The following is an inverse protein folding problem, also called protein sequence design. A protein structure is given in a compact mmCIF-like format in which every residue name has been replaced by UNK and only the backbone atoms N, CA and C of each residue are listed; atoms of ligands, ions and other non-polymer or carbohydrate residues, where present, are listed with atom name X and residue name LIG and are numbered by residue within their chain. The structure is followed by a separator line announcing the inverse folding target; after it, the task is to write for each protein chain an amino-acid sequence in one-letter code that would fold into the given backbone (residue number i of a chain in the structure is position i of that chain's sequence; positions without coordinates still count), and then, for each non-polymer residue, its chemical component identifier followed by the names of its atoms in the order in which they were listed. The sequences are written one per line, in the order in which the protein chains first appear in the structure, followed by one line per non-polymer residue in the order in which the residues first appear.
data_IF_041761048244
#
_entry.id   IF_041761048244
#
_cell.length_a   1.000
_cell.length_b   1.000
_cell.length_c   1.000
_cell.angle_alpha   90.00
_cell.angle_beta   90.00
_cell.angle_gamma   90.00
#
_symmetry.space_group_name_H-M   'P 1'
#
loop_
_entity.id
_entity.type
_entity.pdbx_description
1 polymer ?
#
# COMPACT_ATOMS: atom_id res chain seq x y z
N UNK A 1 6.34 -17.14 -39.32
CA UNK A 1 7.52 -18.15 -38.84
C UNK A 1 8.49 -17.20 -38.34
N UNK A 2 9.23 -16.99 -37.02
CA UNK A 2 10.28 -16.90 -36.73
C UNK A 2 10.27 -17.22 -35.03
N UNK A 3 10.53 -18.27 -34.68
CA UNK A 3 11.30 -18.41 -33.05
C UNK A 3 12.26 -17.61 -32.70
N UNK A 4 12.04 -17.02 -31.37
CA UNK A 4 13.01 -16.32 -30.88
C UNK A 4 13.15 -17.19 -29.98
N UNK A 5 14.37 -17.62 -29.45
CA UNK A 5 14.82 -18.67 -27.92
C UNK A 5 15.18 -17.55 -26.76
N UNK A 6 14.79 -18.11 -26.10
CA UNK A 6 15.29 -17.53 -24.94
C UNK A 6 16.65 -18.48 -23.91
N UNK A 7 17.61 -17.68 -23.86
CA UNK A 7 18.59 -18.83 -23.16
C UNK A 7 18.34 -18.53 -21.83
N UNK A 8 18.46 -19.34 -20.58
CA UNK A 8 18.33 -19.50 -19.67
C UNK A 8 19.67 -19.30 -19.19
N UNK A 9 19.91 -18.47 -18.08
CA UNK A 9 21.42 -17.91 -17.43
C UNK A 9 21.32 -18.76 -16.14
N UNK A 10 22.28 -19.83 -15.74
CA UNK A 10 22.41 -20.86 -14.35
C UNK A 10 23.58 -19.67 -13.36
N UNK A 11 22.99 -19.82 -12.81
CA UNK A 11 23.39 -18.59 -11.28
C UNK A 11 24.14 -19.57 -10.52
N UNK A 12 25.96 -19.49 -10.72
CA UNK A 12 26.62 -20.48 -10.09
C UNK A 12 26.77 -19.68 -8.53
N UNK A 13 26.85 -20.52 -7.47
CA UNK A 13 26.78 -20.69 -6.01
C UNK A 13 28.40 -20.47 -5.42
N UNK A 14 29.30 -19.46 -5.76
CA UNK A 14 30.43 -19.91 -4.33
C UNK A 14 30.42 -19.89 -3.15
N UNK A 15 30.54 -20.88 -2.10
CA UNK A 15 31.01 -21.00 -0.89
C UNK A 15 32.53 -20.84 -0.87
N UNK A 16 32.96 -20.28 -0.15
CA UNK A 16 34.34 -19.90 0.61
C UNK A 16 34.56 -19.81 2.05
N UNK A 17 34.89 -21.21 2.64
CA UNK A 17 35.38 -20.75 3.55
C UNK A 17 36.64 -21.13 4.15
N UNK A 18 37.02 -19.95 4.96
CA UNK A 18 38.35 -20.26 5.31
C UNK A 18 38.29 -20.24 6.39
N UNK A 19 38.87 -21.26 7.76
CA UNK A 19 39.43 -21.09 8.80
C UNK A 19 40.90 -21.32 8.71
N UNK A 20 41.41 -20.30 9.92
CA UNK A 20 42.67 -20.43 10.18
C UNK A 20 43.21 -19.95 11.19
N UNK A 21 43.49 -21.13 12.17
CA UNK A 21 44.22 -20.48 13.34
C UNK A 21 45.57 -20.62 13.32
N UNK A 22 46.34 -19.67 14.05
CA UNK A 22 47.97 -20.10 14.60
C UNK A 22 48.52 -18.73 15.93
N UNK A 23 48.65 -19.56 16.96
CA UNK A 23 49.17 -19.15 17.71
C UNK A 23 50.54 -18.51 17.53
N UNK A 24 50.92 -17.65 18.01
CA UNK A 24 52.48 -17.58 18.82
C UNK A 24 52.64 -16.46 20.01
N UNK A 25 53.16 -16.25 20.70
CA UNK A 25 53.35 -15.28 21.77
C UNK A 25 54.49 -14.43 21.08
N UNK A 26 55.06 -13.37 21.63
CA UNK A 26 56.27 -12.37 22.39
C UNK A 26 56.02 -11.23 22.90
N UNK A 27 56.26 -11.11 23.95
CA UNK A 27 56.30 -9.89 24.86
C UNK A 27 56.83 -8.75 24.45
N UNK A 28 56.15 -7.87 24.60
CA UNK A 28 56.78 -6.86 25.16
C UNK A 28 55.58 -5.34 25.10
N UNK A 29 55.30 -4.82 26.75
CA UNK A 29 54.65 -3.78 26.93
C UNK A 29 55.45 -2.12 26.25
N UNK A 30 54.65 -1.48 26.12
CA UNK A 30 54.64 -0.62 26.54
C UNK A 30 53.22 0.16 26.58
N UNK A 31 52.71 0.35 28.02
CA UNK A 31 51.66 1.73 28.34
C UNK A 31 51.13 2.37 27.16
N UNK A 32 49.83 1.88 26.86
CA UNK A 32 49.01 3.28 26.20
C UNK A 32 47.67 3.28 27.02
N UNK A 33 47.47 4.29 27.28
CA UNK A 33 46.14 4.35 27.63
C UNK A 33 44.57 3.82 27.32
N UNK A 34 43.71 3.13 27.30
CA UNK A 34 42.68 2.89 26.17
C UNK A 34 41.73 4.03 26.16
N UNK A 35 42.14 4.27 24.97
CA UNK A 35 41.25 5.47 24.01
C UNK A 35 39.92 5.05 23.73
N UNK A 36 38.67 5.39 25.02
CA UNK A 36 37.22 4.78 25.04
C UNK A 36 37.01 4.80 23.31
N UNK A 37 36.71 3.71 22.45
CA UNK A 37 36.04 3.46 21.66
C UNK A 37 34.62 3.82 21.49
N UNK A 38 34.08 5.63 21.12
CA UNK A 38 32.72 5.38 21.41
C UNK A 38 31.66 4.38 20.75
N UNK A 39 31.37 3.92 21.36
CA UNK A 39 30.25 2.38 21.59
C UNK A 39 29.25 3.00 21.28
N UNK A 40 28.59 3.31 20.03
CA UNK A 40 27.53 3.22 19.02
C UNK A 40 26.35 2.94 20.05
N UNK A 41 25.94 4.07 20.58
CA UNK A 41 24.37 3.97 21.58
C UNK A 41 23.70 3.66 20.65
N UNK A 42 23.15 2.37 20.45
CA UNK A 42 22.21 2.19 19.47
C UNK A 42 20.48 2.57 20.03
N UNK A 43 20.28 3.61 19.11
CA UNK A 43 19.80 4.68 19.46
C UNK A 43 18.21 3.35 18.95
N UNK A 44 17.59 3.85 20.48
CA UNK A 44 15.97 3.03 20.20
C UNK A 44 15.25 3.95 19.73
N UNK A 45 15.11 3.91 18.46
CA UNK A 45 14.65 4.46 17.79
C UNK A 45 13.06 4.24 18.04
N UNK A 46 12.18 5.44 17.77
CA UNK A 46 10.51 5.37 18.45
C UNK A 46 10.26 4.36 16.86
N UNK A 47 8.87 3.94 17.03
CA UNK A 47 8.80 3.58 15.93
C UNK A 47 7.03 3.86 15.83
N UNK A 48 6.95 4.72 14.28
CA UNK A 48 5.75 5.18 14.58
C UNK A 48 4.94 4.03 13.50
N UNK A 49 3.25 3.91 13.77
CA UNK A 49 2.57 2.70 13.23
C UNK A 49 1.18 3.54 12.67
N UNK A 50 1.03 3.25 11.43
CA UNK A 50 -0.21 3.61 10.93
C UNK A 50 -1.32 3.71 11.84
N UNK A 51 -2.69 4.84 11.66
CA UNK A 51 -3.70 4.50 12.50
C UNK A 51 -4.48 3.42 12.03
N UNK A 52 -5.72 2.33 12.65
CA UNK A 52 -6.25 1.40 12.27
C UNK A 52 -7.15 1.84 10.80
N UNK A 53 -7.00 0.39 10.24
CA UNK A 53 -7.47 1.36 9.09
C UNK A 53 -9.20 0.72 9.12
N UNK A 54 -9.80 0.60 10.33
CA UNK A 54 -10.66 -0.09 10.83
C UNK A 54 -11.69 -1.05 9.71
N UNK A 55 -10.82 -1.57 8.77
CA UNK A 55 -11.36 -2.71 8.02
C UNK A 55 -11.01 -4.23 8.22
N UNK A 56 -12.19 -4.83 8.36
CA UNK A 56 -12.47 -5.99 8.99
C UNK A 56 -12.68 -7.18 7.58
N UNK A 57 -11.74 -7.95 6.92
CA UNK A 57 -12.68 -8.70 5.95
C UNK A 57 -13.42 -9.84 6.20
N UNK A 58 -13.47 -10.47 7.55
CA UNK A 58 -14.19 -11.46 7.94
C UNK A 58 -15.73 -10.40 8.13
N UNK A 59 -15.56 -9.14 8.30
CA UNK A 59 -17.11 -8.61 8.63
C UNK A 59 -16.90 -7.12 8.30
N UNK A 60 -17.44 -7.41 6.57
CA UNK A 60 -17.13 -6.16 5.74
C UNK A 60 -18.91 -6.18 5.81
N UNK A 61 -18.78 -5.05 6.50
CA UNK A 61 -20.24 -4.57 7.14
C UNK A 61 -20.40 -3.21 7.63
N UNK A 62 -21.56 -2.51 6.92
CA UNK A 62 -21.50 -1.11 7.33
C UNK A 62 -20.14 -0.36 7.16
N UNK A 63 -19.46 -0.23 6.08
CA UNK A 63 -18.20 0.40 5.99
C UNK A 63 -18.40 0.82 4.29
N UNK A 64 -17.32 1.87 3.89
CA UNK A 64 -16.85 2.21 2.75
C UNK A 64 -15.44 1.73 2.68
N UNK A 65 -14.91 1.15 1.51
CA UNK A 65 -13.39 0.56 0.99
C UNK A 65 -13.15 0.47 -0.38
N UNK A 66 -11.73 0.71 -0.50
CA UNK A 66 -11.30 0.62 -1.73
C UNK A 66 -10.86 -0.75 -2.16
N UNK A 67 -11.38 -0.63 -3.67
CA UNK A 67 -11.49 -1.98 -4.30
C UNK A 67 -11.11 -2.49 -5.60
N UNK A 68 -10.39 -3.39 -6.19
CA UNK A 68 -10.40 -3.95 -7.58
C UNK A 68 -10.94 -5.09 -7.61
N UNK A 69 -11.42 -4.95 -9.22
CA UNK A 69 -12.28 -5.71 -9.64
C UNK A 69 -12.32 -6.42 -11.30
N UNK A 70 -12.35 -7.28 -11.71
CA UNK A 70 -12.31 -7.61 -13.26
C UNK A 70 -13.75 -7.69 -13.96
N UNK A 71 -13.67 -7.63 -15.21
CA UNK A 71 -14.86 -7.90 -16.11
C UNK A 71 -15.26 -9.98 -15.60
N UNK A 72 -16.10 -10.58 -15.05
CA UNK A 72 -16.25 -11.53 -14.56
C UNK A 72 -16.70 -11.53 -13.50
N UNK A 73 -15.85 -11.11 -12.33
CA UNK A 73 -15.95 -11.37 -11.16
C UNK A 73 -17.38 -10.97 -10.53
N UNK A 74 -18.08 -9.86 -11.10
CA UNK A 74 -20.03 -10.09 -11.01
C UNK A 74 -20.28 -10.88 -11.41
N UNK A 75 -21.04 -12.22 -10.71
CA UNK A 75 -21.45 -13.06 -11.07
C UNK A 75 -23.23 -12.90 -10.37
N UNK A 76 -24.07 -14.07 -10.85
CA UNK A 76 -25.10 -14.81 -10.35
C UNK A 76 -24.62 -16.48 -9.55
N UNK A 77 -24.91 -16.11 -8.27
CA UNK A 77 -24.64 -17.65 -7.58
C UNK A 77 -25.85 -18.45 -7.70
N UNK A 78 -25.40 -20.04 -7.56
CA UNK A 78 -26.95 -20.82 -8.00
C UNK A 78 -28.10 -20.56 -6.89
N UNK A 79 -28.16 -19.75 -6.19
CA UNK A 79 -29.11 -19.28 -5.80
C UNK A 79 -29.98 -18.11 -6.44
N UNK A 80 -29.46 -17.70 -7.46
CA UNK A 80 -30.04 -16.48 -8.47
C UNK A 80 -29.48 -15.19 -7.68
N UNK A 81 -28.74 -15.00 -6.37
CA UNK A 81 -28.12 -13.98 -5.85
C UNK A 81 -27.03 -13.55 -6.83
N UNK A 82 -27.25 -11.80 -7.47
CA UNK A 82 -25.78 -11.30 -7.38
C UNK A 82 -24.66 -11.18 -6.54
N UNK A 83 -23.63 -11.36 -6.40
CA UNK A 83 -22.20 -11.62 -5.85
C UNK A 83 -21.56 -10.87 -6.70
N UNK A 84 -20.64 -10.08 -6.19
CA UNK A 84 -19.01 -9.12 -6.39
C UNK A 84 -17.88 -9.80 -5.65
N UNK A 85 -16.97 -10.70 -6.73
CA UNK A 85 -16.03 -10.65 -6.29
C UNK A 85 -14.63 -9.35 -6.19
N UNK A 86 -14.64 -9.34 -4.84
CA UNK A 86 -13.16 -7.94 -5.23
C UNK A 86 -11.87 -8.78 -4.15
N UNK A 87 -10.71 -7.85 -4.73
CA UNK A 87 -9.87 -7.73 -3.86
C UNK A 87 -10.16 -6.29 -2.92
N UNK A 88 -9.79 -5.93 -1.91
CA UNK A 88 -10.15 -4.93 -0.81
C UNK A 88 -8.42 -4.29 -0.42
N UNK A 89 -8.45 -3.40 -0.26
CA UNK A 89 -7.54 -2.43 -0.12
C UNK A 89 -7.54 -2.07 0.71
N UNK A 90 -6.50 -1.05 1.94
CA UNK A 90 -6.72 0.03 2.65
C UNK A 90 -5.40 0.82 2.34
N UNK A 91 -4.98 1.94 3.12
CA UNK A 91 -4.01 2.97 2.73
C UNK A 91 -3.82 3.11 4.38
N UNK A 92 -2.55 3.45 4.50
CA UNK A 92 -2.20 3.93 5.90
C UNK A 92 -2.24 5.88 6.06
N UNK A 93 -2.82 5.77 7.12
CA UNK A 93 -3.60 6.75 7.96
C UNK A 93 -2.34 7.57 9.01
N UNK A 94 -1.62 8.20 9.37
CA UNK A 94 -0.84 8.68 10.57
C UNK A 94 -1.80 10.20 11.13
N UNK A 95 -1.13 9.67 12.50
CA UNK A 95 -1.68 11.05 13.49
C UNK A 95 -0.36 11.99 13.27
N UNK A 96 -0.83 13.53 12.92
CA UNK A 96 -0.25 14.43 12.86
C UNK A 96 0.58 14.64 13.92
N UNK A 97 0.67 14.48 15.08
CA UNK A 97 1.30 14.66 16.26
C UNK A 97 2.63 13.49 16.26
N UNK A 98 2.34 12.27 16.08
CA UNK A 98 3.25 11.24 15.32
C UNK A 98 4.54 11.29 14.69
N UNK A 99 3.47 11.94 13.44
CA UNK A 99 4.61 12.57 11.93
C UNK A 99 5.44 14.06 12.40
N UNK A 100 4.78 14.97 13.24
CA UNK A 100 5.71 15.79 13.57
C UNK A 100 6.69 15.83 14.54
N UNK A 101 6.54 14.90 15.33
CA UNK A 101 7.61 13.75 16.38
C UNK A 101 8.42 12.83 15.16
N UNK A 102 8.36 12.81 14.01
CA UNK A 102 9.49 11.94 13.85
C UNK A 102 10.56 12.03 13.28
N UNK A 103 11.84 11.81 13.62
CA UNK A 103 13.23 11.71 13.44
C UNK A 103 14.27 10.72 12.80
N UNK A 104 15.40 11.08 12.31
CA UNK A 104 16.07 10.53 11.72
C UNK A 104 16.51 9.60 12.80
N UNK A 105 16.34 8.17 12.33
CA UNK A 105 16.52 6.61 13.47
C UNK A 105 15.55 6.44 13.74
N UNK A 106 14.25 6.89 13.76
CA UNK A 106 13.12 6.39 13.85
C UNK A 106 12.98 5.27 12.75
N UNK A 107 11.90 4.37 12.86
CA UNK A 107 10.99 3.51 12.37
C UNK A 107 9.73 3.82 12.07
N UNK A 108 8.97 3.54 10.94
CA UNK A 108 7.69 4.05 10.33
C UNK A 108 6.88 3.04 9.58
N UNK A 109 5.97 2.39 10.26
CA UNK A 109 5.35 1.47 8.98
C UNK A 109 4.77 1.89 7.82
N UNK A 110 5.34 1.65 6.93
CA UNK A 110 4.26 2.03 5.40
C UNK A 110 3.97 0.97 4.85
N UNK A 111 2.41 0.40 4.34
CA UNK A 111 2.19 -0.47 3.49
C UNK A 111 2.69 -1.72 3.94
N UNK A 112 2.37 -2.09 5.43
CA UNK A 112 2.67 -2.98 6.26
C UNK A 112 4.58 -3.28 6.36
N UNK A 113 5.16 -2.61 5.99
CA UNK A 113 6.84 -2.72 6.03
C UNK A 113 7.40 -1.66 7.13
N UNK A 114 8.35 -1.77 7.66
CA UNK A 114 9.11 -1.09 8.40
C UNK A 114 9.93 -0.59 7.89
N UNK A 115 9.96 0.82 7.66
CA UNK A 115 10.74 1.65 6.91
C UNK A 115 11.98 2.50 8.43
N UNK A 116 13.37 1.96 8.06
CA UNK A 116 14.24 3.22 9.17
C UNK A 116 14.26 4.57 8.23
N UNK A 117 14.05 5.21 9.11
CA UNK A 117 13.90 6.91 8.48
C UNK A 117 15.43 7.37 8.89
N UNK A 118 16.26 7.52 7.39
CA UNK A 118 17.77 8.00 7.15
C UNK A 118 17.62 9.12 7.08
N UNK A 119 16.62 10.23 6.58
CA UNK A 119 16.63 11.22 6.07
C UNK A 119 14.99 11.48 6.43
N UNK A 120 14.92 12.68 6.68
CA UNK A 120 13.71 13.69 6.60
C UNK A 120 13.98 14.91 6.16
N UNK A 121 12.60 15.34 5.65
CA UNK A 121 12.63 16.52 5.02
C UNK A 121 10.65 16.83 4.73
N UNK A 122 11.25 18.27 4.81
CA UNK A 122 9.63 18.87 4.44
C UNK A 122 9.58 19.62 3.29
N UNK A 123 8.75 19.61 2.28
CA UNK A 123 8.82 20.48 0.82
C UNK A 123 8.16 21.62 1.31
N UNK A 124 7.88 22.78 0.39
CA UNK A 124 6.96 23.83 0.06
C UNK A 124 5.66 23.29 0.76
N UNK A 125 5.17 22.60 0.42
CA UNK A 125 3.94 22.15 0.43
C UNK A 125 3.63 21.52 1.92
N UNK A 126 4.62 21.33 2.65
CA UNK A 126 4.37 21.01 4.12
C UNK A 126 4.44 19.02 4.08
N UNK A 127 4.53 18.46 2.84
CA UNK A 127 4.86 16.83 2.65
C UNK A 127 5.94 16.99 3.30
N UNK A 128 5.73 15.62 4.10
CA UNK A 128 7.05 15.13 5.12
C UNK A 128 7.71 14.23 3.73
N UNK A 129 9.08 14.12 3.45
CA UNK A 129 9.79 13.24 2.67
C UNK A 129 10.20 12.61 3.58
N UNK A 130 10.16 11.00 3.37
CA UNK A 130 10.98 10.21 3.86
C UNK A 130 11.73 9.61 3.12
N UNK A 131 13.49 9.39 3.91
CA UNK A 131 14.43 8.77 2.97
C UNK A 131 14.65 9.24 1.05
N UNK A 132 13.91 10.41 0.96
CA UNK A 132 14.30 11.25 0.01
C UNK A 132 13.13 11.50 -0.59
N UNK A 133 12.21 10.87 -0.39
CA UNK A 133 10.51 11.23 -0.90
C UNK A 133 10.01 10.16 -1.75
N UNK A 134 8.99 9.94 -2.52
CA UNK A 134 8.50 8.61 -3.26
C UNK A 134 9.11 8.49 -4.40
N UNK A 135 9.53 10.01 -4.92
CA UNK A 135 10.44 9.92 -6.38
C UNK A 135 11.62 9.43 -6.90
N UNK A 136 12.46 9.40 -4.94
CA UNK A 136 13.19 8.79 -5.12
C UNK A 136 14.06 7.43 -4.31
N UNK A 137 12.39 6.68 -4.70
CA UNK A 137 12.75 5.90 -3.82
C UNK A 137 12.46 5.42 -2.23
N UNK A 138 11.80 6.47 -1.44
CA UNK A 138 11.72 6.65 -0.36
C UNK A 138 10.35 7.16 -0.02
N UNK A 139 9.65 7.46 0.77
CA UNK A 139 8.35 7.73 1.39
C UNK A 139 8.01 9.40 0.95
N UNK A 140 6.70 9.49 0.51
CA UNK A 140 6.21 10.95 0.95
C UNK A 140 4.57 10.70 1.20
N UNK A 141 4.68 11.37 2.82
CA UNK A 141 3.38 11.76 3.49
C UNK A 141 2.57 13.41 3.22
N UNK A 142 1.53 13.00 2.95
CA UNK A 142 1.09 14.54 2.51
C UNK A 142 -0.66 14.55 3.57
N UNK A 143 -0.57 15.42 3.76
CA UNK A 143 -1.47 15.98 4.94
C UNK A 143 -3.09 15.61 4.06
N UNK A 144 -3.96 15.12 5.06
CA UNK A 144 -5.11 14.48 4.53
C UNK A 144 -6.01 15.51 5.16
N UNK A 145 -7.84 15.53 5.12
CA UNK A 145 -8.55 16.50 5.39
C UNK A 145 -8.93 15.82 7.20
N UNK A 146 -8.66 14.49 7.27
CA UNK A 146 -8.71 14.40 8.84
C UNK A 146 -8.15 14.64 9.87
N UNK A 147 -7.03 15.77 9.62
CA UNK A 147 -5.81 15.95 10.42
C UNK A 147 -5.04 15.25 10.60
N UNK A 148 -4.92 14.17 9.49
CA UNK A 148 -3.34 13.27 9.81
C UNK A 148 -2.62 13.54 8.52
N UNK A 149 -1.45 12.50 8.83
CA UNK A 149 -0.98 12.32 6.86
C UNK A 149 -1.27 10.78 6.49
N UNK A 150 -1.40 10.82 5.03
CA UNK A 150 -1.22 9.77 4.14
C UNK A 150 -0.34 8.91 3.45
N UNK A 151 0.42 8.53 3.20
CA UNK A 151 1.40 7.85 2.10
C UNK A 151 0.89 8.32 0.64
N UNK A 152 1.74 8.56 -0.24
CA UNK A 152 1.51 9.15 -1.77
C UNK A 152 2.74 8.06 -2.40
N UNK A 153 2.63 8.22 -3.30
CA UNK A 153 3.90 7.52 -4.95
C UNK A 153 3.58 8.29 -5.46
N UNK A 154 4.78 8.34 -6.34
CA UNK A 154 4.86 9.04 -7.37
C UNK A 154 3.37 9.97 -7.94
N UNK A 155 3.36 10.90 -8.56
CA UNK A 155 2.46 11.93 -9.19
C UNK A 155 1.30 11.68 -7.99
N UNK A 156 1.19 11.62 -7.02
CA UNK A 156 0.58 12.30 -5.51
C UNK A 156 -0.25 11.06 -4.95
N UNK A 157 -0.41 10.33 -5.76
CA UNK A 157 -1.38 8.92 -5.80
C UNK A 157 -1.31 8.05 -4.77
N UNK A 158 -2.46 8.44 -3.86
CA UNK A 158 -2.13 7.31 -2.38
C UNK A 158 -2.03 6.16 -2.53
N UNK A 159 -1.04 5.43 -1.18
CA UNK A 159 -0.46 4.29 -1.85
C UNK A 159 -1.21 3.55 -0.96
N UNK A 160 -1.69 2.43 -1.61
CA UNK A 160 -2.67 1.37 -1.11
C UNK A 160 -1.79 -0.04 -1.14
N UNK A 161 -2.41 -0.95 -0.29
CA UNK A 161 -1.92 -2.35 -0.03
C UNK A 161 -2.86 -3.06 0.31
N UNK A 162 -3.12 -4.28 -0.29
CA UNK A 162 -4.21 -5.52 -0.68
C UNK A 162 -4.55 -6.05 0.92
N UNK A 163 -5.44 -6.49 1.50
CA UNK A 163 -5.91 -6.86 2.72
C UNK A 163 -6.36 -8.00 2.50
N UNK A 164 -7.06 -8.29 1.52
CA UNK A 164 -7.02 -10.21 0.85
C UNK A 164 -8.21 -9.77 -0.22
N UNK A 165 -8.76 -10.95 -0.77
CA UNK A 165 -10.25 -10.67 -1.47
C UNK A 165 -11.42 -11.52 -0.76
N UNK A 166 -12.41 -10.61 -0.84
CA UNK A 166 -13.93 -11.18 -0.60
C UNK A 166 -14.68 -10.99 -1.86
N UNK A 167 -15.77 -11.99 -1.04
CA UNK A 167 -17.40 -12.42 -2.31
C UNK A 167 -18.09 -11.51 -1.74
N UNK A 168 -18.90 -10.53 -1.73
CA UNK A 168 -19.75 -9.67 -1.44
C UNK A 168 -21.27 -9.82 -2.33
N UNK A 169 -22.57 -10.37 -1.38
CA UNK A 169 -23.30 -9.81 -1.97
C UNK A 169 -23.67 -8.99 -2.51
N UNK A 170 -24.45 -8.23 -3.99
CA UNK A 170 -24.94 -7.07 -4.68
C UNK A 170 -26.11 -6.77 -4.28
N UNK A 171 -26.88 -5.94 -3.63
CA UNK A 171 -27.82 -5.07 -3.60
C UNK A 171 -28.95 -5.19 -5.10
N UNK A 172 -29.99 -5.68 -5.42
CA UNK A 172 -31.22 -5.21 -6.28
C UNK A 172 -31.13 -3.73 -6.66
N UNK A 173 -30.78 -2.83 -5.73
CA UNK A 173 -30.42 -1.32 -5.86
C UNK A 173 -29.49 -0.87 -5.67
N UNK A 174 -28.17 -1.86 -6.02
CA UNK A 174 -26.95 -0.76 -6.16
C UNK A 174 -27.10 0.09 -7.40
N UNK A 175 -26.37 0.89 -7.33
CA UNK A 175 -25.96 1.97 -7.83
C UNK A 175 -24.47 2.22 -8.28
N UNK A 176 -24.21 2.27 -9.29
CA UNK A 176 -22.53 2.73 -9.75
C UNK A 176 -22.47 4.35 -10.06
N UNK A 177 -21.86 4.65 -9.59
CA UNK A 177 -21.72 6.37 -10.02
C UNK A 177 -20.30 6.32 -10.41
N UNK A 178 -20.09 6.56 -11.83
CA UNK A 178 -18.70 6.45 -13.33
C UNK A 178 -18.67 8.16 -13.07
N UNK A 179 -17.44 8.74 -12.65
CA UNK A 179 -17.11 9.82 -12.88
C UNK A 179 -15.55 9.78 -13.41
N UNK A 180 -15.23 8.80 -13.85
CA UNK A 180 -13.97 8.00 -14.52
C UNK A 180 -13.50 8.55 -15.82
N UNK A 181 -14.69 9.25 -16.61
CA UNK A 181 -14.51 9.62 -18.06
C UNK A 181 -14.80 11.10 -18.04
N UNK A 182 -13.62 12.70 -17.99
CA UNK A 182 -14.36 13.75 -17.50
C UNK A 182 -14.78 14.44 -19.07
N UNK A 183 -14.46 13.12 -19.99
CA UNK A 183 -15.22 13.97 -21.13
C UNK A 183 -16.82 13.59 -21.42
N UNK A 184 -17.04 12.61 -20.74
CA UNK A 184 -18.40 11.95 -20.16
C UNK A 184 -19.13 12.31 -19.46
N UNK A 185 -18.55 12.91 -18.33
CA UNK A 185 -19.24 13.77 -17.19
C UNK A 185 -19.66 12.20 -16.64
N UNK A 186 -20.55 12.32 -14.87
CA UNK A 186 -20.88 11.41 -14.26
C UNK A 186 -21.98 10.36 -15.16
N UNK A 187 -21.79 8.89 -14.97
CA UNK A 187 -22.92 7.88 -15.56
C UNK A 187 -23.51 7.41 -14.70
N UNK A 188 -24.93 7.08 -14.49
CA UNK A 188 -24.62 5.99 -12.90
C UNK A 188 -24.99 4.77 -14.08
N UNK A 189 -24.30 3.33 -13.43
CA UNK A 189 -24.99 2.14 -13.62
C UNK A 189 -25.54 1.11 -12.71
N UNK A 190 -26.42 -0.17 -13.08
CA UNK A 190 -27.04 -0.49 -12.17
C UNK A 190 -26.67 -1.82 -12.04
N UNK A 191 -27.05 -2.53 -11.11
CA UNK A 191 -26.55 -4.03 -10.86
C UNK A 191 -26.61 -5.22 -12.16
N UNK A 192 -27.55 -4.92 -12.80
CA UNK A 192 -27.82 -5.55 -14.59
C UNK A 192 -26.73 -5.25 -15.03
N UNK A 193 -25.81 -3.59 -15.04
CA UNK A 193 -25.07 -3.32 -16.06
C UNK A 193 -24.02 -4.28 -15.97
N UNK A 194 -22.81 -4.36 -14.94
CA UNK A 194 -22.56 -5.67 -14.64
C UNK A 194 -22.69 -6.94 -15.43
N UNK A 195 -23.46 -7.18 -15.40
CA UNK A 195 -23.42 -8.90 -15.97
C UNK A 195 -24.08 -8.66 -17.61
N UNK A 196 -24.54 -7.61 -18.12
CA UNK A 196 -24.69 -7.13 -19.53
C UNK A 196 -23.78 -7.03 -20.58
N UNK A 197 -23.22 -7.85 -21.52
CA UNK A 197 -22.39 -7.17 -22.40
C UNK A 197 -22.70 -6.07 -23.35
N UNK A 198 -22.36 -5.18 -23.45
CA UNK A 198 -22.82 -3.73 -24.04
C UNK A 198 -23.56 -2.70 -23.09
N UNK A 199 -23.46 -2.79 -21.82
CA UNK A 199 -23.89 -1.78 -21.01
C UNK A 199 -23.08 -0.06 -21.03
N UNK A 200 -22.37 -0.23 -22.00
CA UNK A 200 -21.37 0.79 -22.08
C UNK A 200 -19.98 0.66 -21.20
N UNK A 201 -20.35 -0.30 -19.51
CA UNK A 201 -19.52 -0.25 -18.71
C UNK A 201 -18.16 -0.47 -18.89
N UNK A 202 -17.67 0.52 -18.71
CA UNK A 202 -15.98 -0.02 -19.14
C UNK A 202 -15.38 -0.70 -17.66
N UNK A 203 -14.54 -2.11 -17.62
CA UNK A 203 -13.38 -2.45 -16.93
C UNK A 203 -12.42 -1.63 -16.81
N UNK A 204 -12.33 -1.23 -15.74
CA UNK A 204 -11.39 -0.42 -14.99
C UNK A 204 -11.35 0.02 -13.65
N UNK A 205 -11.77 -1.00 -12.69
CA UNK A 205 -12.42 -0.68 -11.11
C UNK A 205 -10.39 -1.57 -10.44
N UNK A 206 -9.95 -0.24 -10.12
CA UNK A 206 -8.51 -0.36 -9.20
C UNK A 206 -8.45 0.69 -7.81
N UNK A 207 -8.28 -0.23 -6.26
CA UNK A 207 -7.92 0.77 -5.35
C UNK A 207 -8.22 2.44 -5.40
N UNK A 208 -7.22 2.85 -6.17
CA UNK A 208 -7.38 4.21 -6.16
C UNK A 208 -8.66 5.28 -7.17
N UNK A 209 -9.46 4.64 -7.91
CA UNK A 209 -10.60 5.48 -8.41
C UNK A 209 -11.90 4.68 -8.27
N UNK A 210 -11.93 3.32 -7.02
CA UNK A 210 -13.31 2.95 -6.87
C UNK A 210 -13.36 2.44 -5.14
N UNK A 211 -14.47 2.76 -4.80
CA UNK A 211 -14.60 2.65 -3.87
C UNK A 211 -16.14 2.31 -3.49
N UNK A 212 -16.83 0.85 -2.47
CA UNK A 212 -17.90 0.37 -2.50
C UNK A 212 -18.13 0.27 -1.18
N UNK A 213 -19.10 1.06 -1.13
CA UNK A 213 -20.36 0.83 0.60
C UNK A 213 -21.55 -0.06 0.54
N UNK A 214 -21.24 -0.48 1.22
CA UNK A 214 -21.51 -1.94 2.40
C UNK A 214 -22.16 -1.73 3.64
N UNK A 215 -23.48 -2.22 3.11
CA UNK A 215 -24.95 -1.83 4.62
C UNK A 215 -25.64 -3.05 4.15
N UNK A 216 -25.73 -3.85 5.60
CA UNK A 216 -26.34 -4.79 5.61
C UNK A 216 -25.61 -6.11 5.13
N UNK A 217 -24.16 -5.98 5.02
CA UNK A 217 -23.85 -6.80 4.32
C UNK A 217 -23.74 -7.22 2.76
N UNK A 218 -24.38 -6.41 2.18
CA UNK A 218 -24.42 -6.28 0.78
C UNK A 218 -23.90 -4.77 -0.08
N UNK A 219 -22.85 -5.24 -1.28
CA UNK A 219 -22.84 -3.75 -1.66
C UNK A 219 -24.09 -2.93 -2.36
N UNK A 220 -24.01 -1.95 -1.37
CA UNK A 220 -25.26 -0.86 -2.05
C UNK A 220 -24.86 0.16 -3.12
N UNK A 221 -23.88 0.61 -3.17
CA UNK A 221 -23.72 2.01 -3.41
C UNK A 221 -22.13 1.47 -4.15
N UNK A 222 -21.43 2.23 -5.41
CA UNK A 222 -20.16 2.07 -5.80
C UNK A 222 -19.73 3.41 -6.56
N UNK A 223 -18.67 3.77 -6.21
CA UNK A 223 -18.15 5.17 -6.65
C UNK A 223 -16.87 4.68 -7.54
N UNK A 224 -16.67 5.41 -8.60
CA UNK A 224 -15.80 5.49 -9.74
C UNK A 224 -15.17 6.74 -10.18
N UNK A 225 -14.32 7.18 -9.40
CA UNK A 225 -13.59 8.78 -10.23
C UNK A 225 -12.19 9.02 -11.25
N UNK A 226 -12.11 9.76 -12.07
CA UNK A 226 -10.85 9.69 -12.23
C UNK A 226 -9.83 9.73 -11.76
N UNK A 227 -9.02 9.36 -12.18
CA UNK A 227 -7.26 9.18 -11.59
C UNK A 227 -6.42 9.62 -12.77
N UNK A 228 -5.78 10.70 -12.56
CA UNK A 228 -4.68 11.35 -13.50
C UNK A 228 -3.64 10.18 -14.00
#
# INVERSE_FOLDING_TARGET
MKRKNFAACALALALLVLAGCSNSASDSKPDTTPQATPTAEAANGKTVSPLPSGVDLQHLNDCMVAVSFDKGDAFVDGKGAMQLKVKVYAYDAFDTVDINKLQVGDQITICQQNVKVTSLEQDKNAAVLINGGADNGGYTLVSGEASGFYAVGPNDTKLYYALGEATIPVSSDLVLEDSSDLEKGTRTYYAGDFLTDGSGLTYHFVPDNTTITIEGGYVTHMQRVYTP
#
